data_IF_506254182859
#
_entry.id   IF_506254182859
#
_cell.length_a   1.000
_cell.length_b   1.000
_cell.length_c   1.000
_cell.angle_alpha   90.00
_cell.angle_beta   90.00
_cell.angle_gamma   90.00
#
_symmetry.space_group_name_H-M   'P 1'
#
loop_
_entity.id
_entity.type
_entity.pdbx_description
1 polymer ?
#
# COMPACT_ATOMS: atom_id res chain seq x y z
N UNK A 1 15.68 35.36 -63.57
CA UNK A 1 15.72 35.16 -62.66
C UNK A 1 14.91 34.71 -61.67
N UNK A 2 14.96 33.25 -61.51
CA UNK A 2 15.46 32.44 -60.10
C UNK A 2 14.58 32.93 -58.82
N UNK A 3 13.78 31.87 -58.80
CA UNK A 3 13.13 31.23 -57.00
C UNK A 3 11.69 32.24 -56.97
N UNK A 4 11.11 31.48 -56.34
CA UNK A 4 11.02 30.08 -55.38
C UNK A 4 9.45 29.24 -54.98
N UNK A 5 8.88 28.11 -55.23
CA UNK A 5 8.13 27.54 -54.30
C UNK A 5 8.06 27.76 -53.13
N UNK A 6 7.28 28.46 -52.22
CA UNK A 6 7.28 27.94 -50.99
C UNK A 6 5.80 27.25 -50.64
N UNK A 7 5.86 25.50 -50.72
CA UNK A 7 5.05 25.00 -50.00
C UNK A 7 5.15 25.13 -48.52
N UNK A 8 3.75 25.43 -47.74
CA UNK A 8 4.24 25.47 -46.39
C UNK A 8 3.28 24.19 -46.14
N UNK A 9 4.34 23.26 -45.42
CA UNK A 9 3.73 22.07 -44.56
C UNK A 9 3.65 22.06 -43.40
N UNK A 10 1.93 22.36 -42.96
CA UNK A 10 1.51 22.24 -41.48
C UNK A 10 1.66 20.95 -40.62
N UNK A 11 3.07 20.96 -40.17
CA UNK A 11 3.57 20.07 -39.53
C UNK A 11 2.40 19.50 -38.08
N UNK A 12 1.39 18.16 -38.20
CA UNK A 12 0.62 18.34 -36.78
C UNK A 12 1.08 18.03 -35.90
N UNK A 13 2.06 18.33 -34.95
CA UNK A 13 2.51 17.87 -33.88
C UNK A 13 1.59 17.05 -33.07
N UNK A 14 1.32 15.67 -32.91
CA UNK A 14 0.56 15.21 -32.00
C UNK A 14 1.17 15.02 -31.16
N UNK A 15 0.64 15.91 -29.99
CA UNK A 15 1.23 15.59 -28.86
C UNK A 15 0.48 14.40 -28.01
N UNK A 16 1.82 13.44 -28.33
CA UNK A 16 1.69 12.13 -27.59
C UNK A 16 1.54 12.60 -26.28
N UNK A 17 0.32 12.40 -25.28
CA UNK A 17 0.42 12.37 -24.32
C UNK A 17 1.29 11.61 -23.31
N UNK A 18 2.12 11.37 -22.66
CA UNK A 18 2.85 10.28 -22.47
C UNK A 18 1.94 10.03 -21.15
N UNK A 19 1.19 9.18 -20.98
CA UNK A 19 0.61 8.85 -19.50
C UNK A 19 1.50 7.86 -18.78
N UNK A 20 1.90 8.56 -17.74
CA UNK A 20 2.53 8.09 -16.84
C UNK A 20 2.40 6.50 -16.49
N UNK A 21 3.16 5.75 -16.72
CA UNK A 21 2.15 3.93 -16.48
C UNK A 21 1.78 4.16 -14.93
N UNK A 22 1.24 3.57 -14.58
CA UNK A 22 0.46 3.55 -13.24
C UNK A 22 1.01 2.70 -12.72
N UNK A 23 2.12 3.19 -11.62
CA UNK A 23 2.72 2.56 -11.08
C UNK A 23 2.57 1.84 -9.94
N UNK A 24 2.24 0.28 -9.95
CA UNK A 24 1.33 -0.65 -9.33
C UNK A 24 2.23 -1.46 -8.07
N UNK A 25 3.40 -0.46 -7.80
CA UNK A 25 4.12 -0.41 -6.53
C UNK A 25 4.20 0.58 -5.71
N UNK A 26 4.55 0.88 -4.30
CA UNK A 26 4.93 2.47 -3.94
C UNK A 26 6.34 2.87 -4.30
N UNK A 27 6.39 3.79 -4.83
CA UNK A 27 7.38 4.70 -5.19
C UNK A 27 8.29 4.58 -4.27
N UNK A 28 9.83 3.60 -4.62
CA UNK A 28 10.82 3.39 -3.86
C UNK A 28 11.31 4.48 -2.54
N UNK A 29 11.66 5.51 -3.19
CA UNK A 29 12.15 7.06 -2.15
C UNK A 29 11.28 6.77 -1.05
N UNK A 30 9.59 6.45 -1.35
CA UNK A 30 8.75 6.57 -0.68
C UNK A 30 8.84 5.46 0.25
N UNK A 31 9.10 4.14 0.11
CA UNK A 31 8.93 2.85 0.76
C UNK A 31 10.48 3.48 1.62
N UNK A 32 11.28 4.14 1.41
CA UNK A 32 12.66 4.27 2.13
C UNK A 32 12.64 5.16 3.09
N UNK A 33 11.31 6.26 2.99
CA UNK A 33 11.60 7.28 4.27
C UNK A 33 10.35 6.69 4.96
N UNK A 34 9.49 5.79 4.39
CA UNK A 34 8.66 4.65 5.77
C UNK A 34 9.51 4.13 6.36
N UNK A 35 10.76 3.36 5.92
CA UNK A 35 11.79 2.86 6.30
C UNK A 35 12.40 3.52 7.30
N UNK A 36 12.76 4.34 7.77
CA UNK A 36 13.89 5.18 8.42
C UNK A 36 12.66 5.52 9.32
N UNK A 37 11.34 5.78 9.53
CA UNK A 37 10.75 6.15 10.18
C UNK A 37 10.33 5.14 10.87
N UNK A 38 9.58 4.18 10.81
CA UNK A 38 9.55 2.81 11.21
C UNK A 38 10.93 2.15 12.01
N UNK A 39 12.00 2.60 11.44
CA UNK A 39 12.90 2.06 11.73
C UNK A 39 13.32 0.16 11.78
N UNK A 40 13.09 0.32 10.25
CA UNK A 40 13.37 -1.50 9.66
C UNK A 40 12.75 -1.09 8.25
N UNK A 41 13.40 -2.29 7.79
CA UNK A 41 12.92 -2.57 6.12
C UNK A 41 11.75 -2.86 6.16
N UNK A 42 11.35 -2.63 5.21
CA UNK A 42 9.90 -3.52 4.83
C UNK A 42 9.75 -3.80 3.22
N UNK A 43 8.50 -4.64 3.32
CA UNK A 43 8.42 -4.95 1.82
C UNK A 43 7.09 -4.48 1.40
N UNK A 44 6.48 -4.08 0.02
CA UNK A 44 5.37 -3.69 -0.41
C UNK A 44 5.62 -4.36 -1.69
N UNK A 45 4.98 -5.31 -2.03
CA UNK A 45 4.86 -6.17 -2.93
C UNK A 45 4.45 -5.24 -4.29
N UNK A 46 4.35 -5.39 -5.15
CA UNK A 46 3.76 -4.90 -6.45
C UNK A 46 2.37 -6.07 -6.90
N UNK A 47 1.65 -5.28 -7.27
CA UNK A 47 -0.09 -6.37 -8.34
C UNK A 47 0.25 -6.14 -8.90
N UNK A 48 -0.54 -7.07 -9.80
CA UNK A 48 -0.35 -6.46 -11.40
C UNK A 48 -2.19 -6.13 -11.51
N UNK A 49 -3.12 -6.48 -11.24
CA UNK A 49 -4.44 -5.78 -10.82
C UNK A 49 -4.28 -4.72 -9.95
N UNK A 50 -4.16 -4.26 -9.07
CA UNK A 50 -4.32 -3.33 -8.04
C UNK A 50 -3.04 -2.26 -7.64
N UNK A 51 -2.85 -1.00 -7.82
CA UNK A 51 -2.45 0.10 -7.36
C UNK A 51 -2.61 0.43 -5.75
N UNK A 52 -1.08 1.35 -5.72
CA UNK A 52 -1.00 1.51 -4.26
C UNK A 52 -1.56 3.19 -4.65
N UNK A 53 -2.92 3.25 -3.78
CA UNK A 53 -3.83 4.78 -3.09
C UNK A 53 -3.25 5.27 -2.08
N UNK A 54 -2.83 5.05 -1.09
CA UNK A 54 -2.33 5.43 0.03
C UNK A 54 -1.19 4.53 0.81
N UNK A 55 -0.38 5.56 1.56
CA UNK A 55 0.36 4.87 2.74
C UNK A 55 0.97 5.76 3.63
N UNK A 56 0.76 5.25 5.07
CA UNK A 56 0.75 6.17 5.67
C UNK A 56 1.70 5.16 6.93
N UNK A 57 2.37 6.82 8.03
CA UNK A 57 2.63 5.88 9.53
C UNK A 57 1.43 6.09 10.56
N UNK A 58 1.00 5.92 11.42
CA UNK A 58 0.50 5.99 12.69
C UNK A 58 1.62 5.96 13.92
N UNK A 59 2.05 6.71 14.38
CA UNK A 59 3.23 6.58 15.38
C UNK A 59 2.11 6.32 16.67
N UNK A 60 2.43 5.76 18.06
CA UNK A 60 2.23 5.54 19.08
C UNK A 60 1.91 6.37 20.02
N UNK A 61 1.38 6.44 20.73
CA UNK A 61 0.49 7.55 21.82
C UNK A 61 1.41 8.18 22.72
N UNK A 62 2.04 9.68 22.81
CA UNK A 62 2.78 10.25 23.24
C UNK A 62 2.50 10.61 24.53
N UNK A 63 2.41 10.64 25.82
CA UNK A 63 2.23 11.32 26.89
C UNK A 63 3.49 11.74 27.95
N UNK A 64 3.26 13.18 27.96
CA UNK A 64 4.69 14.04 28.73
C UNK A 64 5.79 13.23 27.89
N UNK A 65 6.37 13.14 27.04
CA UNK A 65 7.22 12.71 25.91
C UNK A 65 7.63 11.44 26.12
N UNK A 66 6.84 10.60 26.69
CA UNK A 66 7.18 9.30 26.72
C UNK A 66 5.82 8.78 26.04
N UNK A 67 6.45 7.58 25.06
CA UNK A 67 5.20 6.61 24.24
C UNK A 67 4.81 5.64 24.98
N UNK A 68 3.20 5.58 25.23
CA UNK A 68 2.83 5.07 26.28
C UNK A 68 1.70 3.43 25.88
N UNK A 69 1.88 3.22 24.42
CA UNK A 69 1.16 2.09 23.47
C UNK A 69 1.79 2.00 22.65
N UNK A 70 2.00 0.72 22.26
CA UNK A 70 2.27 0.21 20.79
C UNK A 70 3.58 0.56 19.98
N UNK A 71 3.49 -0.39 18.84
CA UNK A 71 4.78 0.60 17.85
C UNK A 71 4.20 1.28 17.12
N UNK A 72 5.11 2.12 16.63
CA UNK A 72 4.36 2.67 15.66
C UNK A 72 3.92 1.32 14.17
N UNK A 73 2.92 2.01 13.46
CA UNK A 73 2.30 0.53 12.03
C UNK A 73 2.43 1.46 11.06
N UNK A 74 2.88 1.08 9.92
CA UNK A 74 2.90 1.69 8.74
C UNK A 74 1.74 1.00 7.70
N UNK A 75 0.75 1.68 7.12
CA UNK A 75 -0.18 1.53 6.61
C UNK A 75 -0.49 1.84 4.95
N UNK A 76 -0.38 0.58 4.11
CA UNK A 76 -0.48 0.49 2.24
C UNK A 76 -1.87 0.17 1.70
N UNK A 77 -2.20 1.03 1.51
CA UNK A 77 -3.32 0.72 1.14
C UNK A 77 -3.36 0.62 -0.66
N UNK A 78 -4.02 -0.71 -1.18
CA UNK A 78 -4.40 -1.03 -2.58
C UNK A 78 -5.81 -0.61 -3.27
N UNK A 79 -6.30 -0.43 -4.48
CA UNK A 79 -7.10 -0.17 -4.88
C UNK A 79 -7.22 -0.46 -6.46
N UNK A 80 -8.23 -0.79 -6.90
CA UNK A 80 -8.22 -1.47 -8.70
C UNK A 80 -8.97 -0.28 -9.12
N UNK A 81 -8.90 1.08 -8.66
CA UNK A 81 -9.13 2.31 -9.43
C UNK A 81 -8.55 2.99 -8.55
N UNK A 82 -7.33 3.79 -9.48
CA UNK A 82 -7.13 4.67 -8.93
C UNK A 82 -7.54 6.40 -9.46
N UNK A 83 -8.43 7.09 -8.59
CA UNK A 83 -9.69 8.23 -8.95
C UNK A 83 -7.83 8.87 -8.55
N UNK A 84 -8.77 10.29 -9.01
CA UNK A 84 -8.51 11.65 -8.76
C UNK A 84 -7.62 11.59 -7.33
N UNK A 85 -6.23 12.53 -7.14
CA UNK A 85 -5.79 12.62 -5.64
C UNK A 85 -6.78 13.62 -5.03
N UNK A 86 -7.27 13.09 -3.93
CA UNK A 86 -7.78 13.68 -2.97
C UNK A 86 -7.41 15.08 -2.03
N UNK A 87 -7.81 16.39 -2.64
CA UNK A 87 -7.31 17.03 -1.87
C UNK A 87 -7.11 17.23 -0.44
N UNK A 88 -5.92 17.15 0.43
CA UNK A 88 -5.60 17.40 2.10
C UNK A 88 -5.24 18.53 2.18
N UNK A 89 -5.74 19.68 3.38
CA UNK A 89 -5.29 21.06 3.01
C UNK A 89 -3.82 20.87 4.16
N UNK A 90 -3.00 21.67 4.50
CA UNK A 90 -1.95 21.39 5.06
C UNK A 90 -2.47 21.81 6.68
N UNK A 91 -3.13 22.49 7.05
CA UNK A 91 -4.31 22.10 8.45
C UNK A 91 -4.96 20.98 8.61
N UNK A 92 -5.73 20.10 7.89
CA UNK A 92 -5.79 18.71 7.75
C UNK A 92 -4.41 18.11 7.99
N UNK A 93 -3.38 17.67 6.79
CA UNK A 93 -2.37 17.32 7.79
C UNK A 93 -1.54 17.88 8.99
N UNK A 94 -1.61 18.59 9.27
CA UNK A 94 -0.85 19.51 11.00
C UNK A 94 -2.00 18.36 11.86
N UNK A 95 -3.04 18.63 11.87
CA UNK A 95 -4.00 17.94 12.66
C UNK A 95 -3.91 16.52 13.08
N UNK A 96 -3.77 15.43 11.87
CA UNK A 96 -3.78 14.30 11.60
C UNK A 96 -2.66 13.81 12.34
N UNK A 97 -1.06 14.87 11.86
CA UNK A 97 0.21 14.77 13.00
C UNK A 97 0.37 15.19 14.08
N UNK A 98 -0.06 16.17 14.39
CA UNK A 98 -0.34 16.60 15.99
C UNK A 98 -1.32 15.90 16.60
N UNK A 99 -2.48 15.89 16.60
CA UNK A 99 -3.25 15.14 17.12
C UNK A 99 -3.75 13.28 17.03
N UNK A 100 -3.96 13.28 15.56
CA UNK A 100 -4.05 11.90 15.33
C UNK A 100 -2.76 10.88 15.12
N UNK A 101 -1.46 11.73 15.69
CA UNK A 101 -0.22 10.80 15.36
C UNK A 101 -0.13 10.32 14.15
N UNK A 102 -0.63 10.83 13.12
CA UNK A 102 -0.30 10.09 11.59
C UNK A 102 0.72 11.16 10.53
N UNK A 103 0.87 10.44 9.40
CA UNK A 103 2.01 10.85 8.67
C UNK A 103 1.43 10.52 7.36
N UNK A 104 1.23 11.23 6.53
CA UNK A 104 1.07 10.41 5.10
C UNK A 104 2.32 10.39 4.37
N UNK A 105 2.52 9.43 3.66
CA UNK A 105 3.44 9.72 2.36
C UNK A 105 2.90 9.27 1.25
N UNK A 106 2.55 8.90 0.82
CA UNK A 106 1.69 8.35 -0.50
C UNK A 106 0.11 8.74 -0.21
N UNK A 107 -0.55 9.12 -1.29
CA UNK A 107 -1.95 9.47 -1.73
C UNK A 107 -2.50 10.08 -1.20
N UNK A 108 -3.56 10.65 -0.82
CA UNK A 108 -4.65 10.14 -0.87
C UNK A 108 -5.87 10.12 -2.18
N UNK A 109 -5.26 8.70 -2.99
CA UNK A 109 -6.27 8.80 -3.70
C UNK A 109 -7.75 8.45 -3.85
N UNK A 110 -8.75 8.41 -4.65
CA UNK A 110 -9.99 8.04 -4.75
C UNK A 110 -9.99 7.15 -5.36
N UNK A 111 -11.04 5.84 -4.37
CA UNK A 111 -10.91 4.40 -4.86
C UNK A 111 -11.29 3.82 -3.69
N UNK A 112 -11.95 2.53 -4.02
CA UNK A 112 -12.04 1.64 -3.01
C UNK A 112 -11.02 1.16 -2.54
N UNK A 113 -10.83 0.85 -0.78
CA UNK A 113 -9.65 0.21 -0.61
C UNK A 113 -9.91 -1.59 -1.21
N UNK A 114 -9.08 -2.34 -1.66
CA UNK A 114 -9.26 -3.81 -1.73
C UNK A 114 -8.13 -4.66 -0.77
N UNK A 115 -7.38 -3.89 -1.05
CA UNK A 115 -6.26 -4.56 -0.09
C UNK A 115 -5.81 -3.85 0.93
N UNK A 116 -5.48 -3.88 2.24
CA UNK A 116 -4.96 -2.92 3.41
C UNK A 116 -3.85 -3.90 4.06
N UNK A 117 -2.52 -3.30 3.65
CA UNK A 117 -1.57 -4.02 4.51
C UNK A 117 -1.11 -3.47 5.67
N UNK A 118 -0.83 -3.44 6.88
CA UNK A 118 -0.33 -2.96 8.18
C UNK A 118 1.28 -4.03 8.43
N UNK A 119 2.26 -2.98 8.79
CA UNK A 119 2.94 -3.77 9.24
C UNK A 119 3.76 -2.72 10.29
N UNK A 120 4.24 -3.71 11.25
CA UNK A 120 4.53 -3.31 12.90
C UNK A 120 5.75 -4.38 13.70
N UNK A 121 6.48 -3.75 14.11
CA UNK A 121 7.34 -4.28 14.94
C UNK A 121 6.34 -5.73 16.29
N UNK A 122 5.31 -5.44 16.07
CA UNK A 122 4.93 -6.01 17.38
C UNK A 122 3.97 -7.19 16.70
N UNK A 123 4.11 -8.42 17.38
CA UNK A 123 3.53 -9.67 16.95
C UNK A 123 2.13 -9.80 17.21
N UNK A 124 1.49 -9.26 15.99
CA UNK A 124 -0.23 -9.94 15.93
C UNK A 124 -0.46 -11.17 15.58
N UNK A 125 -1.51 -11.47 16.02
CA UNK A 125 -2.70 -12.79 16.16
C UNK A 125 -4.04 -12.12 15.59
N UNK A 126 -4.38 -13.01 14.32
CA UNK A 126 -5.38 -13.27 14.32
C UNK A 126 -6.97 -14.25 15.61
N UNK A 127 -7.41 -13.48 16.06
CA UNK A 127 -8.67 -14.54 17.00
C UNK A 127 -8.97 -15.51 16.15
N UNK A 128 -9.58 -16.98 16.86
CA UNK A 128 -9.94 -18.02 15.99
C UNK A 128 -9.29 -17.86 14.42
N UNK A 129 -8.10 -18.09 14.28
CA UNK A 129 -7.35 -18.23 13.32
C UNK A 129 -7.65 -19.92 12.76
N UNK A 130 -7.14 -20.05 11.62
CA UNK A 130 -6.90 -21.29 10.83
C UNK A 130 -5.46 -20.77 10.65
N UNK A 131 -4.13 -22.08 10.50
CA UNK A 131 -2.61 -21.78 10.60
C UNK A 131 -2.72 -22.81 8.86
N UNK A 132 -1.85 -22.01 7.94
CA UNK A 132 -1.09 -22.54 6.94
C UNK A 132 0.25 -22.07 6.98
N UNK A 133 0.96 -23.05 5.71
CA UNK A 133 2.36 -23.11 5.58
C UNK A 133 2.17 -22.06 4.05
N UNK A 134 2.92 -21.14 3.99
CA UNK A 134 2.91 -20.40 2.98
C UNK A 134 4.29 -20.13 2.55
N UNK A 135 5.48 -20.26 1.69
CA UNK A 135 6.55 -20.33 1.45
C UNK A 135 7.40 -20.66 2.84
N UNK A 136 7.04 -21.57 3.50
CA UNK A 136 8.09 -21.78 4.64
C UNK A 136 7.41 -21.06 5.64
N UNK A 137 6.49 -20.38 5.96
CA UNK A 137 6.27 -18.94 6.56
C UNK A 137 4.57 -19.65 7.23
N UNK A 138 4.60 -19.88 8.43
CA UNK A 138 3.58 -20.13 9.45
C UNK A 138 2.38 -18.90 9.11
N UNK A 139 1.62 -18.72 8.64
CA UNK A 139 0.78 -18.02 8.24
C UNK A 139 -1.02 -17.58 8.80
N UNK A 140 -1.29 -17.28 9.91
CA UNK A 140 -2.66 -16.86 10.43
C UNK A 140 -3.63 -16.61 9.57
N UNK A 141 -4.91 -17.29 8.94
CA UNK A 141 -5.91 -16.45 8.67
C UNK A 141 -7.05 -17.16 8.87
N UNK A 142 -7.99 -16.12 8.52
CA UNK A 142 -9.36 -15.83 8.47
C UNK A 142 -10.26 -15.30 7.56
N UNK A 143 -11.54 -15.66 7.56
CA UNK A 143 -12.51 -15.19 6.80
C UNK A 143 -13.68 -14.61 7.31
N UNK A 144 -14.03 -13.33 7.28
CA UNK A 144 -15.77 -12.83 8.10
C UNK A 144 -16.54 -12.50 6.72
N UNK A 145 -17.26 -12.41 7.13
CA UNK A 145 -18.40 -12.05 6.34
C UNK A 145 -19.19 -10.64 7.22
N UNK A 146 -19.09 -9.63 6.38
CA UNK A 146 -20.21 -8.04 7.07
C UNK A 146 -20.41 -7.96 6.21
N UNK A 147 -21.54 -6.13 6.79
CA UNK A 147 -22.54 -5.47 5.70
C UNK A 147 -21.87 -5.14 4.44
N UNK A 148 -20.72 -4.82 4.95
CA UNK A 148 -19.91 -3.98 3.56
C UNK A 148 -19.16 -5.22 2.59
N UNK A 149 -19.08 -6.02 2.84
CA UNK A 149 -18.87 -7.66 1.99
C UNK A 149 -18.21 -8.50 2.66
N UNK A 150 -17.30 -9.42 2.21
CA UNK A 150 -16.35 -10.82 2.72
C UNK A 150 -14.99 -10.18 2.68
N UNK A 151 -14.43 -10.38 4.07
CA UNK A 151 -13.05 -10.19 4.59
C UNK A 151 -12.54 -11.42 4.48
N UNK A 152 -10.94 -11.69 3.75
CA UNK A 152 -9.85 -12.69 4.31
C UNK A 152 -8.71 -11.82 4.81
N UNK A 153 -8.22 -12.24 6.16
CA UNK A 153 -7.09 -11.48 6.99
C UNK A 153 -5.78 -12.65 6.80
N UNK A 154 -4.63 -12.53 6.82
CA UNK A 154 -4.20 -13.38 6.75
C UNK A 154 -2.84 -12.07 8.00
N UNK A 155 -2.20 -12.89 8.49
CA UNK A 155 -1.11 -12.66 9.70
C UNK A 155 0.06 -13.40 9.73
N UNK A 156 1.22 -12.76 9.52
CA UNK A 156 2.45 -13.60 10.03
C UNK A 156 3.34 -12.63 10.47
N UNK A 157 4.63 -13.26 10.36
CA UNK A 157 5.74 -12.84 10.75
C UNK A 157 7.19 -12.97 10.64
N UNK A 158 8.10 -12.22 9.92
CA UNK A 158 9.36 -12.53 9.40
C UNK A 158 10.22 -11.64 9.98
N UNK A 159 11.05 -12.18 10.85
CA UNK A 159 12.44 -11.60 11.53
C UNK A 159 11.83 -10.49 12.50
N UNK A 160 11.83 -9.35 12.76
CA UNK A 160 11.19 -8.21 13.37
C UNK A 160 9.98 -7.64 12.82
N UNK A 161 9.47 -7.76 12.11
CA UNK A 161 8.18 -7.54 11.53
C UNK A 161 7.05 -8.06 11.32
N UNK A 162 6.10 -8.14 11.63
CA UNK A 162 4.94 -8.55 11.45
C UNK A 162 3.81 -7.47 10.18
N UNK A 163 3.54 -8.74 9.57
CA UNK A 163 2.56 -8.27 8.44
C UNK A 163 1.51 -8.60 8.65
N UNK A 164 -0.31 -7.95 8.90
CA UNK A 164 -1.00 -7.92 8.46
C UNK A 164 -2.03 -7.78 7.30
N UNK A 165 -2.50 -8.32 6.43
CA UNK A 165 -3.41 -7.82 5.04
C UNK A 165 -4.84 -8.22 5.25
N UNK A 166 -5.19 -7.45 5.16
CA UNK A 166 -7.23 -7.70 4.67
C UNK A 166 -7.09 -7.23 3.74
N UNK A 167 -7.89 -8.34 3.06
CA UNK A 167 -8.86 -8.30 1.59
C UNK A 167 -9.79 -7.87 1.61
N UNK A 168 -10.68 -7.35 0.79
CA UNK A 168 -12.36 -7.19 0.20
C UNK A 168 -12.34 -8.28 -0.91
N UNK A 169 -13.53 -9.46 -0.38
CA UNK A 169 -13.02 -10.16 -1.56
C UNK A 169 -14.57 -9.78 -2.39
N UNK A 170 -14.19 -9.69 -3.52
CA UNK A 170 -14.95 -9.74 -4.96
C UNK A 170 -14.69 -10.38 -5.51
N UNK A 171 -15.65 -10.57 -6.87
CA UNK A 171 -15.13 -11.50 -8.30
C UNK A 171 -14.29 -11.50 -8.89
N UNK A 172 -13.18 -10.18 -8.42
CA UNK A 172 -11.48 -9.73 -8.94
C UNK A 172 -10.77 -10.29 -8.36
N UNK A 173 -10.81 -10.09 -6.79
CA UNK A 173 -10.62 -10.39 -6.33
C UNK A 173 -10.64 -11.50 -4.82
N UNK A 174 -10.34 -12.82 -5.40
CA UNK A 174 -10.66 -13.55 -4.66
C UNK A 174 -9.67 -14.55 -3.29
N UNK A 175 -9.90 -15.31 -2.90
CA UNK A 175 -9.14 -15.96 -1.86
C UNK A 175 -7.90 -16.67 -2.79
N UNK A 176 -8.11 -16.89 -3.61
CA UNK A 176 -6.81 -17.53 -4.37
C UNK A 176 -5.71 -15.93 -5.03
N UNK A 177 -6.43 -14.89 -5.39
CA UNK A 177 -5.71 -14.12 -5.18
C UNK A 177 -4.91 -13.35 -4.08
N UNK A 178 -5.60 -13.75 -3.06
CA UNK A 178 -5.16 -13.18 -1.35
C UNK A 178 -3.84 -13.44 -0.89
N UNK A 179 -3.83 -15.66 -1.30
CA UNK A 179 -2.73 -16.18 -1.50
C UNK A 179 -1.75 -16.02 -1.67
N UNK A 180 -2.08 -15.59 -2.74
CA UNK A 180 -0.86 -15.52 -3.98
C UNK A 180 -0.32 -14.06 -3.70
N UNK A 181 -1.02 -12.78 -3.09
CA UNK A 181 -0.28 -11.73 -2.71
C UNK A 181 0.44 -11.94 -1.64
N UNK A 182 0.09 -12.67 -0.51
CA UNK A 182 1.23 -13.03 0.41
C UNK A 182 1.62 -13.95 0.08
N UNK A 183 2.14 -14.89 -0.96
CA UNK A 183 2.82 -15.86 -1.22
C UNK A 183 4.54 -14.62 -2.14
N UNK A 184 3.69 -13.65 -2.62
CA UNK A 184 4.58 -12.94 -3.27
C UNK A 184 5.49 -12.15 -2.57
N UNK A 185 4.75 -11.48 -0.90
CA UNK A 185 5.09 -10.54 -0.13
C UNK A 185 6.17 -11.27 0.84
N UNK A 186 5.94 -13.16 1.00
CA UNK A 186 6.98 -13.57 2.05
C UNK A 186 8.52 -13.91 0.86
N UNK A 187 7.81 -14.11 -0.26
CA UNK A 187 9.29 -14.35 -1.27
C UNK A 187 10.31 -12.89 -1.37
N UNK A 188 9.50 -11.72 -1.10
CA UNK A 188 10.09 -10.91 -1.44
C UNK A 188 10.78 -10.67 -0.60
N UNK A 189 10.47 -10.79 1.02
CA UNK A 189 10.88 -10.92 2.52
C UNK A 189 12.37 -11.97 2.64
N UNK A 190 12.53 -13.06 1.99
CA UNK A 190 13.43 -14.13 1.83
C UNK A 190 14.03 -13.51 0.89
N UNK A 191 14.13 -12.62 -0.49
CA UNK A 191 14.92 -12.36 -1.27
C UNK A 191 15.17 -14.02 -2.48
N UNK A 192 13.95 -13.85 -2.50
CA UNK A 192 13.55 -14.73 -3.50
C UNK A 192 12.51 -14.04 -4.61
N UNK A 193 13.24 -14.41 -5.57
CA UNK A 193 12.68 -13.64 -7.34
C UNK A 193 11.30 -14.20 -7.35
#
# INVERSE_FOLDING_TARGET
MKRLLLCTAMTLSLLVGCAEPQSNTLPSAIEKQMEEQIGMDIAVPSNDKLVVKYAEIRYPPIVNGQQIAGPSIATIVYTDEKGELLPITDEQKAEMRNRQQREIFYGEYAGRPIIIMEISTMKNSLHDAKTAEIEGITVEYGQKEAASGTYAFYSFHHQNASYMTTFLLNDTTTTDDAVAFNRKLIRQLQGKQ
#
